data_IF_837063474378
#
_entry.id   IF_837063474378
#
_cell.length_a   1.000
_cell.length_b   1.000
_cell.length_c   1.000
_cell.angle_alpha   90.00
_cell.angle_beta   90.00
_cell.angle_gamma   90.00
#
_symmetry.space_group_name_H-M   'P 1'
#
loop_
_entity.id
_entity.type
_entity.pdbx_description
1 polymer ?
#
# COMPACT_ATOMS: atom_id res chain seq x y z
N UNK A 1 -18.57 41.60 -62.65
CA UNK A 1 -17.56 42.05 -62.03
C UNK A 1 -17.42 41.13 -60.92
N UNK A 2 -15.66 39.93 -61.24
CA UNK A 2 -15.33 39.54 -59.82
C UNK A 2 -16.43 38.54 -59.12
N UNK A 3 -16.76 37.09 -58.95
CA UNK A 3 -15.69 36.13 -58.43
C UNK A 3 -16.12 36.22 -56.78
N UNK A 4 -16.44 35.66 -55.79
CA UNK A 4 -15.77 33.91 -55.84
C UNK A 4 -16.44 33.32 -54.97
N UNK A 5 -16.70 32.39 -54.43
CA UNK A 5 -16.24 30.89 -53.74
C UNK A 5 -17.02 30.84 -52.06
N UNK A 6 -17.59 29.51 -51.96
CA UNK A 6 -18.22 29.05 -50.61
C UNK A 6 -16.48 27.89 -50.52
N UNK A 7 -17.01 27.67 -48.84
CA UNK A 7 -15.86 26.90 -48.30
C UNK A 7 -17.14 25.71 -48.31
N UNK A 8 -16.40 24.29 -48.24
CA UNK A 8 -17.58 22.77 -48.05
C UNK A 8 -17.27 22.45 -47.06
N UNK A 9 -17.44 22.01 -46.28
CA UNK A 9 -16.94 20.79 -44.97
C UNK A 9 -16.38 19.84 -44.85
N UNK A 10 -15.20 19.46 -44.22
CA UNK A 10 -14.05 18.10 -44.25
C UNK A 10 -14.71 17.28 -42.95
N UNK A 11 -14.81 16.17 -43.53
CA UNK A 11 -14.88 15.22 -42.59
C UNK A 11 -13.31 14.52 -42.76
N UNK A 12 -12.93 14.39 -41.77
CA UNK A 12 -12.12 14.07 -41.14
C UNK A 12 -12.30 12.47 -41.13
N UNK A 13 -11.35 11.29 -42.02
CA UNK A 13 -11.67 9.90 -41.42
C UNK A 13 -10.33 9.42 -40.29
N UNK A 14 -10.55 8.70 -39.37
CA UNK A 14 -10.13 8.04 -38.52
C UNK A 14 -9.05 6.93 -39.20
N UNK A 15 -8.67 6.97 -38.81
CA UNK A 15 -7.46 5.58 -38.89
C UNK A 15 -7.23 4.64 -37.65
N UNK A 16 -8.04 3.47 -38.51
CA UNK A 16 -8.10 2.25 -37.60
C UNK A 16 -7.12 1.39 -37.36
N UNK A 17 -6.19 1.70 -36.08
CA UNK A 17 -5.20 1.09 -36.17
C UNK A 17 -4.88 -0.41 -35.34
N UNK A 18 -5.37 -1.60 -36.05
CA UNK A 18 -5.76 -2.83 -35.90
C UNK A 18 -4.38 -3.64 -35.78
N UNK A 19 -3.86 -4.08 -34.20
CA UNK A 19 -2.86 -5.26 -33.82
C UNK A 19 -3.23 -6.68 -34.39
N UNK A 20 -2.55 -6.65 -35.21
CA UNK A 20 -2.15 -8.45 -35.82
C UNK A 20 -1.25 -8.89 -35.17
N UNK A 21 -1.58 -10.12 -34.28
CA UNK A 21 -0.76 -10.88 -34.12
C UNK A 21 -0.12 -12.02 -35.08
N UNK A 22 1.28 -12.31 -35.48
CA UNK A 22 2.02 -12.76 -36.11
C UNK A 22 3.04 -13.25 -35.55
N UNK A 23 3.07 -14.78 -35.42
CA UNK A 23 4.66 -15.27 -34.88
C UNK A 23 4.81 -15.72 -36.63
N UNK A 24 6.35 -15.74 -36.21
CA UNK A 24 6.89 -15.79 -37.81
C UNK A 24 8.02 -16.98 -37.20
N UNK A 25 7.89 -17.83 -37.76
CA UNK A 25 8.71 -19.16 -37.98
C UNK A 25 9.84 -18.77 -38.72
N UNK A 26 11.30 -18.86 -38.81
CA UNK A 26 12.22 -18.77 -39.17
C UNK A 26 12.77 -20.49 -39.97
N UNK A 27 12.59 -20.84 -41.49
CA UNK A 27 13.28 -21.66 -41.80
C UNK A 27 13.83 -21.24 -42.75
N UNK A 28 15.10 -21.14 -42.67
CA UNK A 28 16.57 -20.48 -43.90
C UNK A 28 16.68 -20.70 -45.27
N UNK A 29 17.69 -20.01 -45.48
CA UNK A 29 18.53 -20.79 -46.66
C UNK A 29 19.29 -19.22 -47.11
N UNK A 30 20.69 -19.16 -46.95
CA UNK A 30 21.59 -18.25 -47.66
C UNK A 30 22.00 -16.70 -48.10
N UNK A 31 22.57 -16.57 -47.98
CA UNK A 31 23.25 -15.32 -48.15
C UNK A 31 23.28 -14.32 -49.51
N UNK A 32 23.17 -13.19 -49.91
CA UNK A 32 23.44 -12.40 -50.94
C UNK A 32 24.68 -11.03 -50.89
N UNK A 33 25.18 -11.32 -51.86
CA UNK A 33 26.29 -10.57 -51.99
C UNK A 33 26.03 -8.84 -52.09
N UNK A 34 27.16 -8.10 -51.23
CA UNK A 34 27.05 -6.82 -51.12
C UNK A 34 28.03 -6.33 -52.71
N UNK A 35 27.51 -5.81 -53.70
CA UNK A 35 28.16 -5.02 -54.96
C UNK A 35 27.97 -3.44 -54.12
N UNK A 36 29.70 -2.94 -54.24
CA UNK A 36 30.09 -2.15 -53.54
C UNK A 36 29.50 -1.13 -54.69
N UNK A 37 28.87 0.23 -53.99
CA UNK A 37 28.63 1.68 -54.49
C UNK A 37 29.32 2.32 -53.94
N UNK A 38 29.80 3.19 -54.58
CA UNK A 38 30.77 4.58 -54.26
C UNK A 38 29.43 5.75 -54.10
N UNK A 39 29.75 6.56 -52.78
CA UNK A 39 28.66 7.44 -52.68
C UNK A 39 29.39 8.11 -51.46
N UNK A 40 29.36 9.92 -52.37
CA UNK A 40 30.35 10.42 -52.00
C UNK A 40 30.35 11.38 -50.37
N UNK A 41 31.25 11.48 -49.79
CA UNK A 41 30.94 12.33 -48.56
C UNK A 41 30.59 13.64 -48.37
N UNK A 42 29.75 14.09 -47.98
CA UNK A 42 29.47 15.44 -47.80
C UNK A 42 29.99 15.90 -46.48
N UNK A 43 30.95 16.79 -46.31
CA UNK A 43 31.39 17.33 -44.72
C UNK A 43 30.84 18.39 -43.83
N UNK A 44 30.02 17.91 -42.75
CA UNK A 44 30.20 18.92 -41.87
C UNK A 44 28.30 18.69 -41.44
N UNK A 45 28.03 17.94 -40.30
CA UNK A 45 26.85 18.60 -39.39
C UNK A 45 27.15 17.75 -38.22
N UNK A 46 27.74 18.70 -37.28
CA UNK A 46 27.65 18.39 -36.26
C UNK A 46 27.19 18.10 -35.41
N UNK A 47 26.74 16.84 -34.84
CA UNK A 47 25.94 16.25 -34.13
C UNK A 47 26.92 15.81 -32.64
N UNK A 48 25.87 17.20 -31.85
CA UNK A 48 26.51 16.66 -30.35
C UNK A 48 25.65 15.78 -29.69
N UNK A 49 26.43 14.87 -30.02
CA UNK A 49 26.15 13.91 -28.88
C UNK A 49 26.35 14.53 -27.28
N UNK A 50 24.66 14.52 -26.78
CA UNK A 50 24.24 14.96 -25.72
C UNK A 50 24.75 13.37 -24.75
N UNK A 51 25.58 13.07 -24.17
CA UNK A 51 25.93 11.57 -23.57
C UNK A 51 24.44 11.47 -22.15
N UNK A 52 23.35 10.73 -22.56
CA UNK A 52 23.08 10.60 -21.78
C UNK A 52 23.21 9.71 -20.82
N UNK A 53 23.79 10.00 -19.79
CA UNK A 53 24.47 9.24 -18.86
C UNK A 53 22.92 8.74 -18.03
N UNK A 54 22.59 7.61 -18.55
CA UNK A 54 21.34 6.70 -17.45
C UNK A 54 22.26 6.24 -16.53
N UNK A 55 21.97 6.53 -15.51
CA UNK A 55 21.85 5.78 -14.56
C UNK A 55 21.10 4.31 -14.50
N UNK A 56 21.84 3.48 -14.83
CA UNK A 56 21.05 2.33 -14.92
C UNK A 56 21.21 1.61 -13.37
N UNK A 57 20.46 1.98 -12.34
CA UNK A 57 20.10 1.02 -11.21
C UNK A 57 20.12 -0.13 -11.14
N UNK A 58 20.96 -0.68 -10.83
CA UNK A 58 20.95 -2.03 -10.78
C UNK A 58 19.30 -3.07 -10.28
N UNK A 59 18.67 -3.37 -11.03
CA UNK A 59 17.51 -4.27 -11.04
C UNK A 59 18.01 -5.59 -10.31
N UNK A 60 17.99 -5.76 -9.12
CA UNK A 60 18.00 -6.80 -8.09
C UNK A 60 17.28 -8.03 -8.88
N UNK A 61 17.83 -9.33 -8.90
CA UNK A 61 17.11 -10.52 -9.54
C UNK A 61 15.81 -10.75 -8.32
N UNK A 62 14.68 -11.02 -9.38
CA UNK A 62 12.93 -11.03 -8.73
C UNK A 62 13.35 -12.72 -7.33
N UNK A 63 14.35 -13.62 -7.60
CA UNK A 63 14.43 -14.10 -6.28
C UNK A 63 15.05 -13.58 -5.12
N UNK A 64 15.78 -12.75 -5.15
CA UNK A 64 16.73 -12.49 -4.26
C UNK A 64 15.87 -10.74 -3.44
N UNK A 65 14.99 -10.27 -4.30
CA UNK A 65 14.43 -9.27 -3.61
C UNK A 65 12.75 -9.90 -2.92
N UNK A 66 12.29 -11.08 -3.56
CA UNK A 66 11.48 -12.10 -2.72
C UNK A 66 11.90 -12.50 -0.99
N UNK A 67 13.01 -13.02 -1.39
CA UNK A 67 14.02 -13.20 -0.35
C UNK A 67 14.15 -12.35 0.87
N UNK A 68 14.30 -11.20 0.72
CA UNK A 68 14.64 -9.62 1.55
C UNK A 68 13.38 -9.62 1.77
N UNK A 69 11.94 -8.89 1.02
CA UNK A 69 10.76 -8.93 1.43
C UNK A 69 10.26 -9.74 2.80
N UNK A 70 10.61 -11.16 2.37
CA UNK A 70 10.32 -11.92 3.61
C UNK A 70 11.62 -11.81 4.44
N UNK A 71 12.80 -11.59 4.78
CA UNK A 71 13.86 -10.87 5.69
C UNK A 71 12.68 -9.92 6.61
N UNK A 72 12.26 -9.14 6.09
CA UNK A 72 11.65 -7.50 6.41
C UNK A 72 10.10 -7.90 7.32
N UNK A 73 9.55 -8.83 7.10
CA UNK A 73 8.21 -9.45 7.40
C UNK A 73 8.84 -10.11 8.34
N UNK A 74 9.77 -11.01 8.53
CA UNK A 74 10.14 -11.77 9.64
C UNK A 74 10.88 -10.68 10.53
N UNK A 75 11.61 -9.98 10.64
CA UNK A 75 12.06 -8.94 11.35
C UNK A 75 10.38 -7.89 11.81
N UNK A 76 9.88 -7.26 11.15
CA UNK A 76 8.26 -7.02 11.60
C UNK A 76 7.79 -7.47 12.51
N UNK A 77 7.59 -9.06 12.27
CA UNK A 77 7.38 -9.84 13.35
C UNK A 77 7.72 -10.30 14.67
N UNK A 78 8.82 -10.44 14.26
CA UNK A 78 10.04 -10.50 15.80
C UNK A 78 10.48 -9.55 16.60
N UNK A 79 10.05 -8.08 16.03
CA UNK A 79 10.14 -6.86 16.77
C UNK A 79 8.93 -6.59 17.27
N UNK A 80 7.24 -7.42 16.66
CA UNK A 80 5.90 -7.29 17.30
C UNK A 80 6.14 -8.33 18.63
N UNK A 81 7.26 -9.56 18.86
CA UNK A 81 6.56 -10.45 19.38
C UNK A 81 7.86 -9.94 20.54
N UNK A 82 8.79 -8.94 20.69
CA UNK A 82 9.84 -8.80 21.70
C UNK A 82 8.97 -7.98 22.39
N UNK A 83 8.30 -6.74 21.62
CA UNK A 83 7.47 -5.41 22.28
C UNK A 83 7.38 -5.59 23.35
N UNK A 84 5.80 -6.90 23.79
CA UNK A 84 5.13 -6.61 25.12
C UNK A 84 6.36 -7.38 25.90
N UNK A 85 7.30 -7.97 25.73
CA UNK A 85 8.22 -8.24 26.53
C UNK A 85 9.44 -7.25 26.97
N UNK A 86 9.47 -6.50 26.68
CA UNK A 86 10.54 -5.63 26.75
C UNK A 86 9.85 -4.33 27.88
N UNK A 87 10.98 -3.96 28.48
CA UNK A 87 10.95 -3.00 29.98
C UNK A 87 10.20 -1.50 29.06
N UNK A 88 9.11 -0.80 29.96
CA UNK A 88 8.67 0.10 29.36
C UNK A 88 9.56 1.14 28.99
N UNK A 89 10.84 1.45 29.45
CA UNK A 89 11.72 2.02 29.04
C UNK A 89 12.26 2.13 27.74
N UNK A 90 12.05 0.99 26.90
CA UNK A 90 12.39 0.51 25.58
C UNK A 90 11.42 0.30 25.05
N UNK A 91 9.91 0.33 25.13
CA UNK A 91 8.37 0.31 24.21
C UNK A 91 8.17 1.57 23.52
N UNK A 92 8.75 2.71 23.34
CA UNK A 92 8.80 3.30 22.54
C UNK A 92 9.47 3.31 21.40
N UNK A 93 10.97 2.91 22.26
CA UNK A 93 11.78 2.97 20.69
C UNK A 93 11.44 1.44 20.13
N UNK A 94 11.19 0.30 20.67
CA UNK A 94 10.61 -0.82 20.17
C UNK A 94 9.06 -0.70 19.18
N UNK A 95 8.54 0.36 19.72
CA UNK A 95 6.77 0.79 18.54
C UNK A 95 7.32 1.42 17.74
N UNK A 96 8.67 2.43 17.39
CA UNK A 96 9.16 2.91 16.37
C UNK A 96 10.09 2.20 15.32
N UNK A 97 10.74 1.59 16.15
CA UNK A 97 11.20 -0.14 14.97
C UNK A 97 10.29 -0.86 14.67
N UNK A 98 9.07 -1.38 14.93
CA UNK A 98 7.97 -1.86 14.86
C UNK A 98 7.61 -1.57 13.00
N UNK A 99 6.86 0.12 13.42
CA UNK A 99 6.42 0.73 12.84
C UNK A 99 7.76 0.90 11.37
N UNK A 100 8.63 1.34 11.61
CA UNK A 100 9.55 1.32 10.37
C UNK A 100 9.92 0.29 9.34
N UNK A 101 10.37 -1.02 10.23
CA UNK A 101 10.50 -2.10 10.02
C UNK A 101 9.23 -3.24 8.82
N UNK A 102 8.35 -2.70 9.50
CA UNK A 102 6.46 -2.93 8.55
C UNK A 102 6.47 -2.19 7.47
N UNK A 103 6.46 -0.62 7.48
CA UNK A 103 6.56 0.01 6.87
C UNK A 103 7.74 -0.40 5.44
N UNK A 104 8.81 -0.77 5.73
CA UNK A 104 9.77 -1.44 4.71
C UNK A 104 9.33 -2.65 4.00
N UNK A 105 8.49 -3.21 4.85
CA UNK A 105 7.82 -4.62 4.36
C UNK A 105 7.12 -4.19 3.95
N UNK A 106 6.06 -3.71 3.85
CA UNK A 106 5.11 -3.30 2.84
C UNK A 106 5.28 -2.76 1.88
N UNK A 107 6.28 -1.35 1.69
CA UNK A 107 6.94 -0.84 0.41
C UNK A 107 7.74 -1.44 -0.41
N UNK A 108 8.24 -2.81 0.34
CA UNK A 108 9.28 -3.51 -0.35
C UNK A 108 8.24 -4.42 -1.25
N UNK A 109 7.58 -4.97 -0.59
CA UNK A 109 6.25 -6.20 -1.02
C UNK A 109 5.42 -4.94 -2.52
N UNK A 110 5.21 -4.34 -2.23
CA UNK A 110 4.55 -3.21 -3.04
C UNK A 110 6.03 -2.92 -4.58
N UNK A 111 6.13 -2.56 -4.24
CA UNK A 111 7.42 -2.55 -5.00
C UNK A 111 7.98 -3.56 -5.92
N UNK A 112 8.06 -4.78 -5.20
CA UNK A 112 7.92 -6.09 -5.72
C UNK A 112 6.59 -6.41 -6.72
N UNK A 113 5.68 -6.28 -6.23
CA UNK A 113 4.35 -6.15 -6.82
C UNK A 113 4.18 -5.20 -8.36
N UNK A 114 4.44 -4.13 -8.04
CA UNK A 114 3.60 -2.66 -8.84
C UNK A 114 5.30 -2.08 -9.04
N UNK A 115 6.42 -2.28 -9.27
CA UNK A 115 7.07 -1.69 -9.32
C UNK A 115 7.84 -0.18 -8.29
N UNK A 116 8.88 0.29 -8.47
CA UNK A 116 9.44 1.39 -7.65
C UNK A 116 8.43 2.31 -7.76
N UNK A 117 7.03 2.36 -8.85
CA UNK A 117 6.49 4.00 -9.27
C UNK A 117 4.98 3.17 -8.16
N UNK A 118 4.79 1.85 -8.24
CA UNK A 118 3.44 1.77 -7.11
C UNK A 118 3.65 1.63 -5.73
N UNK A 119 5.38 1.40 -5.49
CA UNK A 119 5.68 2.07 -4.07
C UNK A 119 5.14 3.39 -3.71
N UNK A 120 5.57 4.26 -4.65
CA UNK A 120 5.72 5.83 -4.78
C UNK A 120 4.34 6.16 -4.52
N UNK A 121 3.01 4.89 -5.11
CA UNK A 121 2.12 5.70 -5.45
C UNK A 121 1.78 5.38 -3.89
N UNK A 122 1.99 3.90 -3.61
CA UNK A 122 1.31 3.60 -1.85
C UNK A 122 2.05 4.90 -1.03
N UNK A 123 3.36 5.22 -0.65
CA UNK A 123 3.97 6.16 -0.24
C UNK A 123 2.84 7.24 -0.59
N UNK A 124 2.72 8.00 -1.81
CA UNK A 124 2.22 9.21 -1.46
C UNK A 124 0.75 9.24 -1.10
N UNK A 125 0.21 7.88 -1.59
CA UNK A 125 -1.45 8.29 -1.19
C UNK A 125 -1.76 7.69 0.22
N UNK A 126 -1.01 6.65 0.92
CA UNK A 126 -1.58 6.28 2.69
C UNK A 126 -0.31 7.46 3.34
N UNK A 127 0.64 7.48 2.75
CA UNK A 127 1.54 8.23 3.71
C UNK A 127 1.12 9.93 3.55
N UNK A 128 1.53 10.46 2.50
CA UNK A 128 0.95 11.63 2.28
C UNK A 128 -0.66 12.03 2.62
N UNK A 129 -1.59 11.25 2.29
CA UNK A 129 -3.11 11.15 2.47
C UNK A 129 -3.36 11.59 3.67
N UNK A 130 -2.32 10.34 5.01
CA UNK A 130 -2.51 10.22 6.26
C UNK A 130 -1.83 11.24 6.91
N UNK A 131 -0.47 12.00 6.51
CA UNK A 131 -0.10 13.30 6.75
C UNK A 131 -1.13 14.04 6.94
N UNK A 132 -1.53 14.72 5.86
CA UNK A 132 -2.66 15.67 5.23
C UNK A 132 -3.72 15.32 6.59
N UNK A 133 -4.51 14.92 6.93
CA UNK A 133 -5.58 14.18 7.47
C UNK A 133 -5.29 14.33 8.91
N UNK A 134 -4.05 14.05 9.19
CA UNK A 134 -3.36 13.98 10.53
C UNK A 134 -3.17 15.53 10.75
N UNK A 135 -2.56 16.34 9.94
CA UNK A 135 -1.96 17.53 10.10
C UNK A 135 -3.16 18.28 10.25
N UNK A 136 -4.34 18.38 9.55
CA UNK A 136 -5.46 18.46 9.79
C UNK A 136 -6.39 18.50 10.76
N UNK A 137 -6.41 16.95 11.62
CA UNK A 137 -6.79 16.38 12.49
C UNK A 137 -6.51 17.78 13.63
N UNK A 138 -5.15 17.47 14.16
CA UNK A 138 -4.25 18.00 15.21
C UNK A 138 -5.04 19.85 15.10
N UNK A 139 -4.66 20.54 13.96
CA UNK A 139 -5.21 21.44 13.35
C UNK A 139 -6.20 22.04 14.12
N UNK A 140 -7.66 21.43 13.83
CA UNK A 140 -8.69 21.46 13.80
C UNK A 140 -9.88 20.70 14.94
N UNK A 141 -9.34 19.19 14.95
CA UNK A 141 -10.18 18.36 15.93
C UNK A 141 -10.86 17.56 14.53
N UNK A 142 -10.94 18.13 13.37
CA UNK A 142 -11.39 17.28 12.31
C UNK A 142 -10.55 16.57 11.31
N UNK A 143 -10.89 15.29 10.94
CA UNK A 143 -11.75 14.42 11.43
C UNK A 143 -11.91 13.33 12.35
N UNK A 144 -10.82 12.95 13.74
CA UNK A 144 -10.55 12.40 14.20
C UNK A 144 -11.64 12.84 15.78
N UNK A 145 -11.45 14.05 16.16
CA UNK A 145 -11.99 14.74 17.49
C UNK A 145 -10.28 15.30 17.82
N UNK A 146 -10.83 16.26 18.85
CA UNK A 146 -9.64 17.20 19.21
C UNK A 146 -8.79 15.87 19.90
N UNK A 147 -7.53 15.86 20.13
CA UNK A 147 -6.26 15.52 20.28
C UNK A 147 -4.99 15.94 20.09
N UNK A 148 -3.91 15.64 21.39
CA UNK A 148 -2.43 15.73 21.22
C UNK A 148 -1.67 14.38 21.21
N UNK A 149 -0.81 15.03 20.15
CA UNK A 149 0.29 14.36 20.28
C UNK A 149 1.23 14.80 21.70
N UNK A 150 2.21 13.52 22.31
CA UNK A 150 2.71 14.02 23.69
C UNK A 150 4.18 14.54 23.27
N UNK A 151 4.49 14.33 22.52
CA UNK A 151 6.08 14.35 21.43
C UNK A 151 7.19 12.89 21.91
N UNK A 152 6.79 12.01 22.33
CA UNK A 152 7.47 10.78 22.60
C UNK A 152 7.95 10.35 21.73
N UNK A 153 7.45 9.75 20.35
CA UNK A 153 7.67 9.00 19.14
C UNK A 153 8.46 9.50 18.30
N UNK A 154 9.12 10.54 18.07
CA UNK A 154 10.37 11.12 17.77
C UNK A 154 10.11 12.72 17.41
N UNK A 155 10.49 12.52 15.88
CA UNK A 155 10.78 14.00 14.95
C UNK A 155 9.38 14.32 14.46
N UNK A 156 8.90 15.43 14.40
CA UNK A 156 7.19 15.80 13.51
C UNK A 156 7.22 16.12 12.65
N UNK A 157 6.37 16.07 11.74
CA UNK A 157 5.79 17.37 10.75
C UNK A 157 5.06 17.46 10.69
N UNK A 158 4.66 19.09 11.07
CA UNK A 158 3.48 19.86 10.87
C UNK A 158 2.69 19.00 12.36
N UNK A 159 3.48 19.10 13.31
CA UNK A 159 2.86 18.68 14.36
C UNK A 159 2.46 17.14 14.44
N UNK A 160 2.60 16.16 13.41
CA UNK A 160 2.62 14.75 13.34
C UNK A 160 3.95 14.22 13.20
N UNK A 161 4.04 12.98 14.27
CA UNK A 161 4.81 12.00 14.38
C UNK A 161 5.20 11.45 13.08
N UNK A 162 6.45 11.44 12.62
CA UNK A 162 6.90 11.13 11.28
C UNK A 162 6.30 9.52 11.28
N UNK A 163 6.27 8.46 12.35
CA UNK A 163 6.11 7.51 12.35
C UNK A 163 4.36 6.86 12.15
N UNK A 164 3.57 8.21 12.18
CA UNK A 164 2.02 7.75 12.08
C UNK A 164 1.61 7.98 10.56
N UNK A 165 2.54 8.55 9.56
CA UNK A 165 2.43 8.41 8.01
C UNK A 165 2.93 6.87 7.86
N UNK A 166 3.97 6.88 8.39
CA UNK A 166 4.46 5.31 8.39
C UNK A 166 3.69 4.28 8.70
N UNK A 167 2.80 4.48 9.23
CA UNK A 167 1.92 3.60 9.97
C UNK A 167 0.90 3.58 9.08
N UNK A 168 0.46 4.56 8.61
CA UNK A 168 -0.69 4.58 7.40
C UNK A 168 -0.22 3.80 6.22
N UNK A 169 0.81 3.98 6.03
CA UNK A 169 1.37 3.33 4.91
C UNK A 169 1.72 1.82 5.02
N UNK A 170 2.53 1.09 6.49
CA UNK A 170 2.38 -0.18 6.66
C UNK A 170 1.32 -0.91 6.45
N UNK A 171 -0.10 -0.65 6.92
CA UNK A 171 -1.17 -0.94 6.77
C UNK A 171 -2.16 -0.82 5.12
N UNK A 172 -2.14 0.15 4.94
CA UNK A 172 -2.67 0.56 3.97
C UNK A 172 -2.48 -0.88 2.71
N UNK A 173 -1.20 -1.05 2.35
CA UNK A 173 -1.20 -2.02 1.62
C UNK A 173 -1.65 -3.34 1.68
N UNK A 174 -0.89 -4.36 3.03
CA UNK A 174 -2.01 -5.28 3.19
C UNK A 174 -3.83 -6.04 3.63
N UNK A 175 -4.00 -4.39 3.76
CA UNK A 175 -5.69 -4.19 3.45
C UNK A 175 -6.24 -3.99 1.93
N UNK A 176 -5.52 -3.44 1.34
CA UNK A 176 -5.80 -2.92 0.06
C UNK A 176 -5.60 -4.82 -0.83
N UNK A 177 -4.66 -5.60 -0.27
CA UNK A 177 -4.38 -6.82 -1.33
C UNK A 177 -5.61 -7.87 -0.25
N UNK A 178 -5.85 -7.61 1.15
CA UNK A 178 -7.24 -8.65 1.52
C UNK A 178 -8.62 -8.00 0.68
N UNK A 179 -8.90 -6.48 0.07
CA UNK A 179 -9.53 -6.19 -0.09
C UNK A 179 -9.69 -6.80 -1.44
N UNK A 180 -8.61 -6.63 -2.18
CA UNK A 180 -9.19 -7.14 -3.85
C UNK A 180 -8.26 -8.88 -4.13
N UNK A 181 -8.45 -9.32 -2.87
CA UNK A 181 -8.62 -11.06 -2.61
C UNK A 181 -10.36 -11.47 -2.60
N UNK A 182 -11.00 -10.55 -1.55
CA UNK A 182 -11.83 -10.80 -1.35
C UNK A 182 -13.33 -10.06 -2.36
N UNK A 183 -13.29 -9.35 -2.85
CA UNK A 183 -14.27 -9.11 -3.78
C UNK A 183 -13.55 -7.88 -5.20
N UNK A 184 -13.97 -7.82 -6.36
CA UNK A 184 -13.88 -7.35 -7.49
C UNK A 184 -14.68 -6.47 -7.55
N UNK A 185 -15.75 -5.85 -7.72
CA UNK A 185 -16.33 -4.54 -7.96
C UNK A 185 -15.34 -3.57 -6.96
N UNK A 186 -14.74 -2.44 -7.94
CA UNK A 186 -14.32 -1.08 -7.39
C UNK A 186 -14.85 -0.66 -5.85
N UNK A 187 -16.01 -0.48 -5.97
CA UNK A 187 -16.78 0.59 -4.88
C UNK A 187 -16.73 -0.74 -3.46
N UNK A 188 -17.28 -1.99 -4.12
CA UNK A 188 -16.63 -2.93 -2.71
C UNK A 188 -14.96 -3.23 -2.19
N UNK A 189 -14.62 -3.01 -3.08
CA UNK A 189 -12.60 -3.09 -2.72
C UNK A 189 -12.48 -2.02 -1.88
N UNK A 190 -12.94 -0.44 -2.21
CA UNK A 190 -13.02 0.45 -1.51
C UNK A 190 -13.47 0.45 -0.07
N UNK A 191 -14.25 -0.02 -0.14
CA UNK A 191 -15.35 -0.16 1.12
C UNK A 191 -14.62 -0.89 1.99
N UNK A 192 -14.59 -2.38 1.66
CA UNK A 192 -13.99 -3.88 2.71
C UNK A 192 -12.11 -3.39 2.72
N UNK A 193 -11.56 -2.29 2.03
CA UNK A 193 -10.17 -2.06 1.83
C UNK A 193 -10.16 -1.02 3.44
N UNK A 194 -11.47 0.15 3.32
CA UNK A 194 -11.45 1.17 4.01
C UNK A 194 -11.57 0.39 5.44
N UNK A 195 -12.96 -0.77 5.49
CA UNK A 195 -12.87 -1.23 6.92
C UNK A 195 -11.98 -2.08 7.41
N UNK A 196 -10.85 -2.82 6.83
CA UNK A 196 -9.57 -3.39 6.84
C UNK A 196 -8.94 -2.80 7.33
N UNK A 197 -8.49 -1.80 7.09
CA UNK A 197 -7.45 -0.51 7.69
C UNK A 197 -7.68 0.07 8.74
N UNK A 198 -9.43 0.86 9.02
CA UNK A 198 -9.82 1.26 10.24
C UNK A 198 -9.97 0.38 11.00
N UNK A 199 -10.23 -0.98 11.07
CA UNK A 199 -10.61 -2.14 11.99
C UNK A 199 -9.58 -2.29 12.86
N UNK A 200 -8.52 -1.93 12.03
CA UNK A 200 -6.89 -2.06 13.16
C UNK A 200 -6.57 -0.95 14.37
N UNK A 201 -7.32 0.21 13.86
CA UNK A 201 -7.35 1.12 14.95
C UNK A 201 -8.25 1.04 16.18
N UNK A 202 -9.08 0.21 16.08
CA UNK A 202 -9.48 -0.28 16.96
C UNK A 202 -8.52 -1.10 18.38
N UNK A 203 -7.20 -1.36 17.82
CA UNK A 203 -6.49 -2.13 18.51
C UNK A 203 -5.49 -1.02 18.89
N UNK A 204 -5.30 0.04 17.87
CA UNK A 204 -3.50 1.00 17.34
C UNK A 204 -4.51 2.45 18.82
N UNK A 205 -5.23 2.79 18.72
CA UNK A 205 -5.66 3.93 19.43
C UNK A 205 -5.72 3.73 20.98
N UNK A 206 -6.42 2.54 21.31
CA UNK A 206 -6.01 2.10 22.68
C UNK A 206 -5.42 1.57 23.41
N UNK A 207 -3.69 1.01 22.67
CA UNK A 207 -2.72 0.68 22.68
C UNK A 207 -1.62 1.92 23.29
N UNK A 208 -2.18 3.05 21.94
CA UNK A 208 -1.08 4.55 22.27
C UNK A 208 -1.68 5.22 23.01
N UNK A 209 -2.53 5.74 23.32
CA UNK A 209 -3.43 5.64 24.48
C UNK A 209 -3.10 5.68 26.14
N UNK A 210 -3.06 4.05 26.10
CA UNK A 210 -2.18 3.61 27.25
C UNK A 210 -1.14 4.05 27.65
N UNK A 211 -0.40 3.52 26.07
CA UNK A 211 0.90 4.06 26.35
C UNK A 211 1.32 5.97 26.31
N UNK A 212 0.52 6.41 26.32
CA UNK A 212 0.91 8.01 26.47
C UNK A 212 1.00 8.56 25.55
N UNK A 213 1.10 8.46 24.23
CA UNK A 213 1.82 8.83 22.97
C UNK A 213 1.12 10.03 22.64
N UNK A 214 -0.61 9.70 23.03
CA UNK A 214 -1.44 11.29 22.31
C UNK A 214 -2.61 10.99 23.70
N UNK A 215 -3.06 11.84 24.00
CA UNK A 215 -4.61 12.03 24.79
C UNK A 215 -5.71 12.65 23.60
N UNK A 216 -6.72 12.27 23.97
CA UNK A 216 -7.96 12.95 23.55
C UNK A 216 -8.65 13.97 24.25
N UNK A 217 -9.17 15.21 24.10
CA UNK A 217 -10.04 16.11 25.09
C UNK A 217 -11.24 15.76 25.17
N UNK A 218 -11.70 15.16 23.99
CA UNK A 218 -13.28 14.96 24.34
C UNK A 218 -13.53 13.38 23.69
N UNK A 219 -13.11 12.42 24.82
CA UNK A 219 -13.49 11.12 24.17
C UNK A 219 -14.34 10.20 24.28
N UNK A 220 -15.57 11.00 24.70
CA UNK A 220 -17.41 10.85 24.38
C UNK A 220 -17.59 11.25 23.59
N UNK A 221 -19.17 10.60 22.80
CA UNK A 221 -19.19 8.53 23.34
C UNK A 221 -18.31 7.94 22.66
N UNK A 222 -17.58 7.17 23.35
CA UNK A 222 -16.69 6.10 22.66
C UNK A 222 -17.66 4.72 22.08
N UNK A 223 -16.56 3.64 21.86
CA UNK A 223 -17.22 2.57 21.71
C UNK A 223 -17.38 1.86 23.11
N UNK A 224 -18.74 1.35 23.27
CA UNK A 224 -19.35 0.47 24.72
C UNK A 224 -18.05 -0.39 25.23
N UNK A 225 -16.71 -0.78 24.78
CA UNK A 225 -16.00 -1.88 25.51
C UNK A 225 -14.63 -0.67 25.34
N UNK A 226 -14.78 -0.10 24.71
CA UNK A 226 -13.30 0.82 24.76
C UNK A 226 -13.75 2.48 25.05
N UNK A 227 -13.28 2.57 26.30
CA UNK A 227 -13.50 4.15 26.85
C UNK A 227 -11.71 4.81 26.13
N UNK A 228 -12.15 6.12 26.13
CA UNK A 228 -11.28 6.78 26.22
C UNK A 228 -10.58 7.36 24.46
N UNK A 229 -11.84 6.66 23.40
CA UNK A 229 -11.36 7.11 22.34
C UNK A 229 -12.73 7.18 21.28
N UNK A 230 -12.58 8.53 21.05
CA UNK A 230 -14.29 9.32 20.40
C UNK A 230 -14.19 8.63 19.00
N UNK A 231 -15.74 8.22 19.22
CA UNK A 231 -16.22 7.85 18.10
C UNK A 231 -16.21 8.60 16.56
N UNK A 232 -15.90 9.51 16.88
CA UNK A 232 -15.72 10.35 15.76
C UNK A 232 -14.46 9.87 15.31
N UNK A 233 -13.33 9.50 15.97
CA UNK A 233 -12.21 8.78 15.27
C UNK A 233 -12.21 7.94 14.42
N UNK A 234 -13.07 6.77 15.20
CA UNK A 234 -13.09 5.92 14.03
C UNK A 234 -13.75 5.83 12.62
N UNK A 235 -15.02 6.96 12.60
CA UNK A 235 -15.75 7.51 11.61
C UNK A 235 -14.83 8.06 10.72
N UNK A 236 -13.49 8.95 11.00
CA UNK A 236 -12.78 10.06 10.46
C UNK A 236 -11.28 8.55 9.79
N UNK A 237 -10.72 8.03 10.74
CA UNK A 237 -10.22 6.66 10.05
C UNK A 237 -10.81 6.24 8.79
N UNK A 238 -12.35 5.42 8.90
CA UNK A 238 -13.19 4.97 7.85
C UNK A 238 -12.83 6.25 6.68
N UNK A 239 -13.03 7.40 7.23
CA UNK A 239 -13.24 8.32 5.69
C UNK A 239 -11.98 8.59 5.02
N UNK A 240 -11.15 8.65 5.79
CA UNK A 240 -9.28 8.59 5.20
C UNK A 240 -9.02 7.56 4.83
N UNK A 241 -9.36 6.21 5.50
CA UNK A 241 -9.05 4.83 4.76
C UNK A 241 -9.51 4.66 3.08
N UNK A 242 -10.78 5.38 3.38
CA UNK A 242 -11.79 5.00 2.07
C UNK A 242 -11.03 6.11 1.17
N UNK A 243 -10.89 7.00 1.49
CA UNK A 243 -9.70 7.94 0.38
C UNK A 243 -9.04 7.43 -0.40
N UNK A 244 -7.95 7.19 0.83
CA UNK A 244 -6.69 6.09 0.31
C UNK A 244 -6.87 4.84 -0.10
N UNK A 245 -8.04 4.37 0.21
CA UNK A 245 -8.33 3.10 -0.79
C UNK A 245 -9.05 3.28 -2.30
N UNK A 246 -9.49 4.59 -2.10
CA UNK A 246 -9.84 4.99 -3.60
C UNK A 246 -8.49 5.72 -4.59
N UNK A 247 -7.96 6.56 -4.01
CA UNK A 247 -6.60 6.60 -4.76
C UNK A 247 -6.00 5.32 -5.02
N UNK A 248 -5.89 4.58 -3.88
CA UNK A 248 -4.78 3.26 -3.98
C UNK A 248 -5.42 2.16 -5.69
N UNK A 249 -6.40 2.01 -5.08
CA UNK A 249 -7.51 0.82 -6.45
C UNK A 249 -7.63 1.34 -7.55
N UNK A 250 -7.68 2.94 -7.87
CA UNK A 250 -7.60 3.74 -9.12
C UNK A 250 -6.29 3.38 -9.91
N UNK A 251 -4.87 4.20 -8.79
CA UNK A 251 -3.79 4.12 -9.53
C UNK A 251 -2.97 2.77 -9.73
N UNK A 252 -3.40 1.74 -8.77
CA UNK A 252 -2.27 0.75 -8.87
C UNK A 252 -3.27 -0.44 -9.95
N UNK A 253 -2.65 -0.88 -11.17
CA UNK A 253 -3.27 -2.74 -11.64
C UNK A 253 -3.43 -3.43 -10.57
N UNK A 254 -4.38 -4.08 -10.92
CA UNK A 254 -4.76 -5.36 -9.84
C UNK A 254 -4.03 -6.27 -10.25
N UNK A 255 -3.11 -7.27 -9.63
CA UNK A 255 -2.15 -7.97 -9.71
C UNK A 255 -3.21 -9.16 -9.45
N UNK A 256 -2.10 -10.45 -10.60
CA UNK A 256 -2.64 -11.84 -10.45
C UNK A 256 -3.31 -12.85 -9.61
N UNK A 257 -2.87 -12.62 -8.25
CA UNK A 257 -3.06 -12.91 -7.06
C UNK A 257 -2.90 -12.01 -6.19
N UNK A 258 -3.22 -12.35 -4.91
CA UNK A 258 -2.61 -11.86 -3.51
C UNK A 258 -1.29 -12.36 -3.00
N UNK A 259 -0.55 -11.11 -2.69
CA UNK A 259 0.41 -11.19 -2.49
C UNK A 259 0.70 -11.72 -0.97
N UNK A 260 1.47 -12.51 -0.64
CA UNK A 260 1.96 -13.68 0.44
C UNK A 260 2.65 -13.01 1.48
N UNK A 261 3.42 -12.14 1.39
CA UNK A 261 4.01 -11.55 2.07
C UNK A 261 2.63 -10.29 2.96
N UNK A 262 2.19 -9.24 1.83
CA UNK A 262 1.20 -8.95 3.03
C UNK A 262 -0.04 -9.60 3.22
N UNK A 263 -0.68 -10.42 2.76
CA UNK A 263 -1.74 -11.62 3.18
C UNK A 263 -0.93 -12.36 5.00
N UNK A 264 0.39 -12.00 4.89
CA UNK A 264 0.84 -12.76 6.42
C UNK A 264 1.51 -11.49 7.17
N UNK A 265 0.99 -10.06 7.07
CA UNK A 265 1.46 -8.61 7.75
C UNK A 265 0.16 -8.35 8.34
N UNK A 266 -0.93 -9.10 7.24
CA UNK A 266 -2.32 -8.62 7.91
C UNK A 266 -3.12 -9.74 9.01
N UNK A 267 -2.46 -10.74 8.30
CA UNK A 267 -3.33 -12.13 9.83
C UNK A 267 -2.38 -11.97 10.88
N UNK A 268 -1.24 -11.48 10.60
CA UNK A 268 0.02 -11.72 11.84
C UNK A 268 -0.67 -10.27 12.61
N UNK A 269 -0.96 -9.23 12.25
CA UNK A 269 -1.36 -7.89 12.66
C UNK A 269 -3.15 -8.31 13.48
N UNK A 270 -3.61 -9.11 12.96
CA UNK A 270 -5.12 -9.72 13.29
C UNK A 270 -5.01 -10.68 14.87
N UNK A 271 -3.92 -11.95 14.00
CA UNK A 271 -3.93 -12.27 15.66
C UNK A 271 -2.86 -12.06 17.07
N UNK A 272 -1.94 -11.31 16.44
CA UNK A 272 -0.78 -10.40 17.59
C UNK A 272 -1.23 -9.56 18.12
N UNK A 273 -2.42 -9.08 17.50
CA UNK A 273 -3.32 -7.47 18.17
C UNK A 273 -4.46 -8.22 19.00
N UNK A 274 -5.06 -9.07 18.78
CA UNK A 274 -5.99 -10.16 19.82
C UNK A 274 -5.18 -10.56 21.31
N UNK A 275 -3.77 -11.39 20.88
CA UNK A 275 -3.64 -11.64 21.56
C UNK A 275 -2.83 -10.51 22.51
N UNK A 276 -2.04 -9.87 22.39
CA UNK A 276 -0.92 -8.43 22.57
C UNK A 276 -2.64 -7.83 23.63
N UNK A 277 -3.72 -7.36 23.23
CA UNK A 277 -4.18 -6.62 23.67
C UNK A 277 -5.01 -7.65 24.60
N UNK A 278 -5.82 -8.56 24.62
CA UNK A 278 -6.02 -9.49 25.81
C UNK A 278 -5.31 -10.35 26.46
N UNK A 279 -3.90 -10.23 26.57
CA UNK A 279 -2.87 -11.08 27.33
C UNK A 279 -2.00 -10.43 27.93
N UNK A 280 -1.60 -9.32 27.34
CA UNK A 280 -0.29 -8.42 27.72
C UNK A 280 0.12 -7.20 28.08
N UNK A 281 -1.36 -6.18 27.48
CA UNK A 281 -1.98 -4.72 27.50
C UNK A 281 -3.14 -4.52 28.40
N UNK A 282 -3.88 -5.56 29.16
CA UNK A 282 -4.93 -5.41 30.01
C UNK A 282 -6.50 -4.80 29.19
N UNK A 283 -5.91 -4.97 27.72
CA UNK A 283 -7.23 -3.91 26.69
C UNK A 283 -8.10 -5.00 26.72
N UNK A 284 -8.58 -6.14 27.34
CA UNK A 284 -9.92 -6.77 26.69
C UNK A 284 -11.18 -6.45 26.27
N UNK A 285 -11.39 -5.23 26.26
CA UNK A 285 -12.19 -4.13 25.52
C UNK A 285 -11.80 -4.35 23.82
N UNK A 286 -10.76 -3.82 23.61
CA UNK A 286 -10.40 -3.74 22.89
C UNK A 286 -9.92 -5.14 22.19
N UNK A 287 -9.57 -5.85 22.71
CA UNK A 287 -9.38 -7.09 21.98
C UNK A 287 -10.22 -7.91 21.83
N UNK A 288 -11.46 -7.93 22.40
CA UNK A 288 -13.25 -8.28 21.88
C UNK A 288 -13.41 -7.75 20.44
N UNK A 289 -13.26 -6.33 20.74
CA UNK A 289 -14.18 -5.25 19.79
C UNK A 289 -13.21 -5.36 18.15
N UNK A 290 -12.14 -5.39 18.79
CA UNK A 290 -11.37 -5.22 17.21
C UNK A 290 -11.53 -6.80 16.74
N UNK A 291 -11.51 -7.83 17.66
CA UNK A 291 -11.32 -9.29 17.04
C UNK A 291 -12.31 -9.43 16.67
N UNK A 292 -13.67 -8.98 16.86
CA UNK A 292 -14.71 -9.55 16.22
C UNK A 292 -15.00 -8.62 14.48
N UNK A 293 -14.49 -7.07 14.84
CA UNK A 293 -14.34 -6.28 13.65
C UNK A 293 -13.48 -6.41 12.27
N UNK A 294 -12.33 -6.61 12.83
CA UNK A 294 -10.79 -7.06 12.32
C UNK A 294 -11.16 -8.40 11.31
N UNK A 295 -11.81 -9.44 12.27
CA UNK A 295 -12.12 -10.70 12.02
C UNK A 295 -13.18 -10.98 10.86
N UNK A 296 -14.02 -9.95 11.20
CA UNK A 296 -15.29 -10.23 9.97
C UNK A 296 -14.43 -9.76 8.66
N UNK A 297 -13.32 -9.41 8.36
CA UNK A 297 -12.29 -9.20 7.14
C UNK A 297 -11.24 -10.31 7.18
N UNK A 298 -10.90 -10.52 8.39
CA UNK A 298 -9.70 -11.42 8.24
C UNK A 298 -9.50 -12.63 8.36
N UNK A 299 -11.04 -13.18 8.60
CA UNK A 299 -11.27 -14.81 8.71
C UNK A 299 -11.92 -15.37 7.57
N UNK A 300 -13.06 -14.61 6.52
CA UNK A 300 -12.86 -14.82 5.24
C UNK A 300 -12.02 -14.94 4.22
N UNK A 301 -10.82 -13.82 4.26
CA UNK A 301 -9.91 -13.57 3.99
C UNK A 301 -8.77 -15.07 3.91
N UNK A 302 -8.35 -15.23 5.04
CA UNK A 302 -7.73 -16.56 5.23
C UNK A 302 -8.71 -17.83 4.81
N UNK A 303 -9.61 -18.16 4.76
CA UNK A 303 -10.66 -19.01 4.39
C UNK A 303 -10.71 -19.05 2.82
N UNK A 304 -10.60 -17.87 2.26
CA UNK A 304 -10.03 -17.52 0.80
C UNK A 304 -8.66 -18.57 0.41
N UNK A 305 -7.83 -17.66 1.19
CA UNK A 305 -6.73 -18.13 0.70
C UNK A 305 -6.61 -19.53 1.14
N UNK A 306 -6.94 -20.12 1.83
CA UNK A 306 -7.16 -21.95 2.12
C UNK A 306 -7.52 -22.45 0.92
N UNK A 307 -8.33 -22.12 0.20
CA UNK A 307 -9.39 -22.47 -0.64
C UNK A 307 -8.62 -22.92 -2.38
N UNK A 308 -8.22 -21.87 -2.08
CA UNK A 308 -7.09 -21.53 -3.24
C UNK A 308 -5.62 -22.12 -3.42
N UNK A 309 -5.38 -22.59 -2.32
CA UNK A 309 -4.48 -23.36 -1.60
C UNK A 309 -4.48 -24.99 -2.13
N UNK A 310 -6.13 -25.15 -1.94
CA UNK A 310 -6.40 -26.43 -2.15
C UNK A 310 -6.83 -26.44 -3.69
N UNK A 311 -7.24 -26.05 -4.17
CA UNK A 311 -7.78 -26.15 -5.89
C UNK A 311 -6.01 -26.07 -6.66
N UNK A 312 -4.83 -24.99 -6.35
CA UNK A 312 -3.58 -25.51 -7.09
C UNK A 312 -3.36 -26.90 -6.76
N UNK A 313 -3.72 -27.49 -5.83
CA UNK A 313 -3.25 -28.51 -5.71
C UNK A 313 -3.38 -29.93 -6.22
N UNK A 314 -5.26 -29.74 -6.39
CA UNK A 314 -6.20 -31.00 -7.15
C UNK A 314 -5.61 -30.67 -9.37
N UNK A 315 -5.47 -29.68 -9.27
CA UNK A 315 -4.75 -29.28 -10.86
C UNK A 315 -3.66 -29.63 -11.06
N UNK A 316 -2.79 -30.10 -10.24
CA UNK A 316 -1.35 -30.45 -10.18
C UNK A 316 -1.31 -31.81 -10.73
N UNK A 317 -1.95 -32.59 -10.20
CA UNK A 317 -2.22 -34.22 -10.17
C UNK A 317 -2.76 -34.90 -11.58
N UNK A 318 -3.35 -34.02 -12.25
CA UNK A 318 -4.01 -34.60 -13.83
C UNK A 318 -3.36 -34.24 -15.08
#
# INVERSE_FOLDING_TARGET
MQASVEPAATVARRVFIKRASGTCKLYGVSPCRTVGGHGRRLPGSSTLEVARMAFAVPVAPVRSMHAAVWTLVAAAILVQIAYPLMPEAWRTEVTVTSVVVFFLAAVADAARVHGVGGAAVLIGAAGGGGLVAESIGVATGWPFGEYAYTGTLGAEIIGVPVVVPMAWVMMAWPALNVARTLVTRRAAVVAVGAAALTAWDVFLDPQMVSAGHWTWFDPEPGLPLIPGIPLTNYVGWLLVSAAVMTALDRALPRADGPSAPAAALYLWVYFSSVLAHAVFFGLPGSAVTGGVLMGAVAIPFALTLARRRGRTYQGGTS
#
